data_IF_203960089731
#
_entry.id   IF_203960089731
#
_cell.length_a   1.000
_cell.length_b   1.000
_cell.length_c   1.000
_cell.angle_alpha   90.00
_cell.angle_beta   90.00
_cell.angle_gamma   90.00
#
_symmetry.space_group_name_H-M   'P 1'
#
loop_
_entity.id
_entity.type
_entity.pdbx_description
1 polymer ?
#
# COMPACT_ATOMS: atom_id res chain seq x y z
N UNK A 1 11.02 34.12 -28.79
CA UNK A 1 11.51 33.98 -27.44
C UNK A 1 10.49 33.03 -26.08
N UNK A 2 8.97 33.84 -27.16
CA UNK A 2 8.06 33.27 -25.74
C UNK A 2 7.40 31.63 -25.66
N UNK A 3 8.00 30.79 -27.36
CA UNK A 3 7.54 29.47 -27.25
C UNK A 3 8.48 28.57 -26.76
N UNK A 4 10.26 28.74 -26.60
CA UNK A 4 10.96 28.31 -25.92
C UNK A 4 11.05 28.18 -24.21
N UNK A 5 10.36 29.45 -23.83
CA UNK A 5 9.96 29.74 -22.17
C UNK A 5 8.60 29.31 -22.07
N UNK A 6 7.46 28.77 -22.65
CA UNK A 6 6.60 27.85 -22.69
C UNK A 6 6.96 26.24 -22.34
N UNK A 7 8.22 25.78 -23.12
CA UNK A 7 8.59 24.71 -23.06
C UNK A 7 9.78 24.28 -22.12
N UNK A 8 10.25 25.40 -21.57
CA UNK A 8 10.90 25.30 -20.44
C UNK A 8 10.34 24.83 -19.12
N UNK A 9 8.77 25.81 -18.67
CA UNK A 9 7.90 26.55 -18.10
C UNK A 9 7.54 24.02 -17.85
N UNK A 10 6.92 23.87 -19.20
CA UNK A 10 6.19 22.55 -19.58
C UNK A 10 6.61 21.46 -18.65
N UNK A 11 8.18 21.85 -18.72
CA UNK A 11 9.46 20.70 -18.55
C UNK A 11 9.29 20.23 -17.30
N UNK A 12 9.74 22.09 -16.39
CA UNK A 12 9.99 21.98 -15.26
C UNK A 12 8.66 21.51 -14.35
N UNK A 13 7.95 21.70 -14.61
CA UNK A 13 6.14 21.78 -14.18
C UNK A 13 6.34 20.14 -14.12
N UNK A 14 6.29 18.90 -15.81
CA UNK A 14 6.25 18.13 -15.88
C UNK A 14 7.36 17.52 -14.32
N UNK A 15 8.70 17.70 -14.39
CA UNK A 15 9.34 17.27 -13.01
C UNK A 15 8.66 17.13 -11.83
N UNK A 16 8.27 18.61 -11.81
CA UNK A 16 7.63 18.77 -10.07
C UNK A 16 6.83 18.04 -9.91
N UNK A 17 5.68 17.68 -10.82
CA UNK A 17 4.56 16.57 -10.67
C UNK A 17 4.86 15.41 -10.53
N UNK A 18 6.07 14.34 -11.36
CA UNK A 18 6.42 13.32 -11.21
C UNK A 18 7.00 13.39 -9.62
N UNK A 19 7.87 14.47 -9.59
CA UNK A 19 8.73 14.46 -7.99
C UNK A 19 7.62 14.26 -7.03
N UNK A 20 6.26 14.92 -7.14
CA UNK A 20 4.99 15.08 -6.01
C UNK A 20 4.64 13.87 -6.15
N UNK A 21 4.17 12.95 -6.88
CA UNK A 21 3.70 11.36 -7.13
C UNK A 21 4.21 10.54 -6.73
N UNK A 22 6.16 10.61 -6.96
CA UNK A 22 6.97 10.00 -6.35
C UNK A 22 6.81 10.11 -4.71
N UNK A 23 7.01 11.18 -4.13
CA UNK A 23 7.14 11.91 -2.68
C UNK A 23 5.64 11.09 -2.32
N UNK A 24 4.08 11.33 -2.60
CA UNK A 24 3.29 10.29 -2.05
C UNK A 24 3.24 9.07 -2.24
N UNK A 25 3.83 8.49 -3.02
CA UNK A 25 3.90 7.11 -3.43
C UNK A 25 4.30 6.85 -2.04
N UNK A 26 6.20 6.83 -1.47
CA UNK A 26 6.76 6.53 -0.68
C UNK A 26 5.85 6.63 1.09
N UNK A 27 5.47 7.97 0.68
CA UNK A 27 4.77 8.22 1.96
C UNK A 27 3.35 7.01 2.15
N UNK A 28 2.96 6.85 1.39
CA UNK A 28 1.92 6.44 1.44
C UNK A 28 2.52 4.73 1.78
N UNK A 29 3.25 4.52 0.97
CA UNK A 29 4.06 3.06 1.08
C UNK A 29 4.49 3.00 2.73
N UNK A 30 5.47 4.22 3.36
CA UNK A 30 5.53 4.00 4.98
C UNK A 30 3.97 3.84 5.58
N UNK A 31 3.31 4.58 5.33
CA UNK A 31 2.19 4.53 6.09
C UNK A 31 1.24 3.02 6.42
N UNK A 32 1.53 2.57 5.41
CA UNK A 32 1.18 0.66 5.24
C UNK A 32 1.85 0.33 6.29
N UNK A 33 3.47 0.22 6.15
CA UNK A 33 4.26 -0.38 6.48
C UNK A 33 4.41 -0.40 7.95
N UNK A 34 3.64 0.93 8.48
CA UNK A 34 3.55 1.39 9.84
C UNK A 34 2.63 0.95 10.28
N UNK A 35 1.14 0.58 9.65
CA UNK A 35 -0.38 0.01 9.64
C UNK A 35 0.01 -1.35 10.48
N UNK A 36 0.98 -2.17 9.51
CA UNK A 36 1.13 -3.37 9.24
C UNK A 36 2.18 -3.82 10.68
N UNK A 37 3.44 -3.12 11.17
CA UNK A 37 4.47 -2.62 12.12
C UNK A 37 3.71 -2.43 13.46
N UNK A 38 2.56 -1.77 13.53
CA UNK A 38 1.96 -1.69 14.79
C UNK A 38 0.79 -2.94 15.29
N UNK A 39 0.46 -3.55 14.46
CA UNK A 39 -0.60 -4.37 14.33
C UNK A 39 0.11 -6.01 14.98
N UNK A 40 1.51 -5.98 14.05
CA UNK A 40 1.99 -7.00 14.74
C UNK A 40 2.84 -6.84 16.36
N UNK A 41 3.19 -5.79 16.70
CA UNK A 41 3.88 -5.11 17.93
C UNK A 41 2.26 -5.35 18.90
N UNK A 42 1.14 -4.76 18.28
CA UNK A 42 -0.33 -5.18 19.48
C UNK A 42 -0.32 -6.25 19.93
N UNK A 43 -0.05 -7.25 19.13
CA UNK A 43 -0.05 -9.16 19.38
C UNK A 43 1.10 -9.46 20.46
N UNK A 44 2.44 -7.91 20.65
CA UNK A 44 3.43 -8.93 21.41
C UNK A 44 4.62 -9.78 20.32
N UNK A 45 3.83 -9.28 18.95
CA UNK A 45 4.94 -9.56 17.83
C UNK A 45 6.18 -8.85 17.59
N UNK A 46 7.38 -9.20 16.52
CA UNK A 46 8.24 -8.60 16.12
C UNK A 46 8.20 -9.03 14.60
N UNK A 47 8.39 -7.66 13.75
CA UNK A 47 8.58 -8.12 12.47
C UNK A 47 9.96 -8.58 11.84
N UNK A 48 9.88 -9.78 10.99
CA UNK A 48 11.08 -10.25 10.80
C UNK A 48 10.57 -10.24 8.98
N UNK A 49 9.77 -9.57 7.83
CA UNK A 49 9.57 -9.97 6.83
C UNK A 49 8.40 -9.23 6.26
N UNK A 50 7.98 -8.26 5.46
CA UNK A 50 6.84 -8.01 4.73
C UNK A 50 7.44 -7.96 3.54
N UNK A 51 6.27 -8.92 2.63
CA UNK A 51 6.50 -9.30 1.29
C UNK A 51 4.65 -8.82 0.67
N UNK A 52 5.64 -7.63 -0.35
CA UNK A 52 3.98 -7.07 -1.25
C UNK A 52 3.74 -8.51 -2.35
N UNK A 53 2.99 -9.08 -2.18
CA UNK A 53 2.63 -10.34 -3.11
C UNK A 53 1.77 -9.94 -4.32
N UNK A 54 2.16 -10.57 -5.52
CA UNK A 54 1.26 -10.35 -6.69
C UNK A 54 0.01 -11.44 -6.60
N UNK A 55 -0.93 -10.62 -7.11
CA UNK A 55 -2.50 -11.01 -6.80
C UNK A 55 -2.79 -12.38 -7.45
N UNK A 56 -1.85 -13.08 -8.39
CA UNK A 56 -1.22 -14.32 -9.09
C UNK A 56 -0.76 -15.34 -7.79
N UNK A 57 -0.11 -14.83 -6.71
CA UNK A 57 0.92 -15.67 -6.01
C UNK A 57 0.20 -15.37 -4.68
N UNK A 58 -1.40 -14.66 -4.73
CA UNK A 58 -1.83 -15.29 -3.69
C UNK A 58 -2.81 -16.28 -3.35
N UNK A 59 -3.10 -17.43 -2.53
CA UNK A 59 -3.90 -18.72 -2.29
C UNK A 59 -5.48 -18.28 -2.36
N UNK A 60 -5.47 -17.35 -2.16
CA UNK A 60 -7.12 -16.52 -1.68
C UNK A 60 -7.56 -15.46 -2.21
N UNK A 61 -6.85 -15.40 -3.39
CA UNK A 61 -7.38 -13.92 -4.29
C UNK A 61 -8.47 -13.90 -5.35
N UNK A 62 -8.81 -14.97 -5.22
CA UNK A 62 -9.99 -15.25 -5.90
C UNK A 62 -11.26 -14.96 -5.34
N UNK A 63 -11.20 -14.73 -3.91
CA UNK A 63 -12.34 -13.68 -2.79
C UNK A 63 -12.31 -12.62 -2.93
N UNK A 64 -11.21 -11.93 -3.59
CA UNK A 64 -11.43 -10.36 -3.94
C UNK A 64 -11.77 -9.37 -4.82
N UNK A 65 -12.90 -9.96 -5.67
CA UNK A 65 -12.82 -9.91 -6.76
C UNK A 65 -13.90 -8.53 -7.39
N UNK A 66 -14.19 -7.47 -6.10
CA UNK A 66 -15.26 -6.29 -6.71
C UNK A 66 -14.40 -5.26 -7.42
N UNK A 67 -14.64 -4.90 -8.69
CA UNK A 67 -13.81 -4.31 -9.72
C UNK A 67 -13.67 -2.71 -9.18
N UNK A 68 -14.94 -2.19 -7.76
CA UNK A 68 -14.94 -0.72 -7.75
C UNK A 68 -13.79 -0.89 -6.00
N UNK A 69 -13.10 -1.85 -6.10
CA UNK A 69 -12.10 -2.25 -5.20
C UNK A 69 -10.88 -1.84 -5.57
N UNK A 70 -9.57 -1.89 -5.04
CA UNK A 70 -8.02 -1.73 -5.36
C UNK A 70 -7.66 -2.82 -4.21
N UNK A 71 -7.17 -4.15 -4.36
CA UNK A 71 -6.56 -5.10 -3.36
C UNK A 71 -4.87 -5.12 -3.41
N UNK A 72 -4.25 -4.40 -2.14
CA UNK A 72 -2.76 -5.17 -2.14
C UNK A 72 -2.87 -6.28 -1.04
N UNK A 73 -2.15 -7.24 -1.38
CA UNK A 73 -1.98 -8.40 -0.64
C UNK A 73 -0.53 -8.55 0.13
N UNK A 74 -0.24 -8.52 1.16
CA UNK A 74 1.23 -8.64 1.94
C UNK A 74 1.20 -10.27 2.94
N UNK A 75 2.51 -10.66 2.21
CA UNK A 75 2.66 -11.63 3.14
C UNK A 75 3.65 -11.47 4.60
N UNK A 76 3.31 -11.70 5.97
CA UNK A 76 3.90 -11.08 6.92
C UNK A 76 4.72 -11.81 7.71
N UNK A 77 6.05 -12.21 8.29
CA UNK A 77 6.52 -12.99 8.51
C UNK A 77 6.54 -11.97 9.98
N UNK A 78 6.73 -12.88 11.48
CA UNK A 78 6.92 -12.35 12.42
C UNK A 78 7.14 -13.06 13.70
N UNK A 79 8.49 -13.05 14.12
CA UNK A 79 8.78 -13.60 15.50
C UNK A 79 7.69 -13.02 17.16
N UNK A 80 7.00 -14.38 17.38
CA UNK A 80 6.35 -13.79 19.02
C UNK A 80 6.69 -15.35 19.37
N UNK A 81 7.65 -14.90 20.87
CA UNK A 81 7.37 -15.66 22.10
C UNK A 81 8.84 -16.51 21.36
N UNK A 82 9.64 -15.91 20.46
CA UNK A 82 10.66 -16.99 20.24
C UNK A 82 10.49 -17.94 19.19
N UNK A 83 9.01 -17.86 18.36
CA UNK A 83 8.12 -18.67 17.19
C UNK A 83 8.28 -17.74 16.17
N UNK A 84 8.59 -18.35 15.13
CA UNK A 84 8.07 -17.71 13.62
C UNK A 84 7.37 -18.18 13.16
N UNK A 85 5.93 -16.93 13.09
CA UNK A 85 4.79 -17.17 12.45
C UNK A 85 5.15 -16.40 11.65
N UNK A 86 3.87 -17.10 10.29
CA UNK A 86 3.73 -16.22 9.25
C UNK A 86 1.98 -15.70 8.86
N UNK A 87 1.23 -14.80 8.67
CA UNK A 87 0.09 -14.52 8.63
C UNK A 87 0.23 -13.55 7.15
N UNK A 88 -0.99 -13.49 6.76
CA UNK A 88 -1.09 -12.39 5.43
C UNK A 88 -2.23 -11.40 5.79
N UNK A 89 -2.18 -10.39 5.36
CA UNK A 89 -3.04 -8.95 5.10
C UNK A 89 -3.04 -8.95 4.11
N UNK A 90 -4.98 -8.28 3.90
CA UNK A 90 -5.22 -7.95 2.44
C UNK A 90 -5.53 -6.32 2.63
N UNK A 91 -5.02 -5.52 2.20
CA UNK A 91 -5.81 -3.91 2.42
C UNK A 91 -6.37 -4.17 1.09
N UNK A 92 -7.80 -3.01 1.54
CA UNK A 92 -8.78 -2.73 0.41
C UNK A 92 -8.77 -1.49 0.16
N UNK A 93 -9.04 -0.91 -1.14
CA UNK A 93 -8.87 0.66 -0.87
C UNK A 93 -10.28 0.61 -1.99
N UNK A 94 -11.22 1.72 -1.73
CA UNK A 94 -12.44 1.90 -2.30
C UNK A 94 -11.81 2.97 -3.36
N UNK A 95 -11.59 2.55 -4.18
CA UNK A 95 -11.14 3.95 -5.15
C UNK A 95 -13.17 4.43 -5.86
N UNK A 96 -12.89 6.20 -5.40
CA UNK A 96 -14.35 6.62 -5.88
C UNK A 96 -14.34 6.97 -6.99
N UNK A 97 -15.13 6.60 -7.87
CA UNK A 97 -15.32 6.95 -9.54
C UNK A 97 -15.29 8.42 -9.89
N UNK A 98 -15.67 9.15 -8.87
CA UNK A 98 -15.63 11.17 -9.00
C UNK A 98 -15.19 12.01 -7.56
N UNK A 99 -14.40 12.56 -7.42
CA UNK A 99 -14.16 13.28 -6.31
C UNK A 99 -12.65 13.71 -5.95
N UNK A 100 -12.47 14.52 -5.06
CA UNK A 100 -10.81 14.88 -4.74
C UNK A 100 -10.82 13.58 -4.27
N UNK A 101 -9.40 12.98 -3.94
CA UNK A 101 -8.94 11.42 -3.79
C UNK A 101 -8.75 11.54 -2.56
N UNK A 102 -9.48 12.38 -1.14
CA UNK A 102 -9.48 12.67 0.18
C UNK A 102 -9.83 11.85 1.21
N UNK A 103 -10.84 10.74 0.42
CA UNK A 103 -11.18 10.02 1.28
C UNK A 103 -11.46 8.16 0.49
N UNK A 104 -10.25 7.68 0.42
CA UNK A 104 -9.95 6.16 0.10
C UNK A 104 -10.33 5.85 1.51
N UNK A 105 -11.60 5.38 1.42
CA UNK A 105 -11.51 4.37 2.38
C UNK A 105 -10.74 2.89 2.39
N UNK A 106 -10.07 2.88 3.39
CA UNK A 106 -9.51 1.34 3.73
C UNK A 106 -9.71 0.57 4.47
N UNK A 107 -9.75 -0.85 4.22
CA UNK A 107 -10.17 -1.60 5.32
C UNK A 107 -8.86 -3.06 4.97
N UNK A 108 -8.22 -2.69 6.44
CA UNK A 108 -7.73 -3.79 6.41
C UNK A 108 -8.08 -5.47 6.87
N UNK A 109 -7.91 -6.37 6.09
CA UNK A 109 -8.65 -7.78 6.61
C UNK A 109 -7.05 -8.64 6.79
N UNK A 110 -7.03 -8.85 8.00
CA UNK A 110 -6.03 -10.22 8.54
C UNK A 110 -5.98 -11.34 8.55
N UNK A 111 -5.63 -12.57 8.28
CA UNK A 111 -5.88 -13.92 8.51
C UNK A 111 -4.38 -14.73 8.55
N UNK A 112 -5.08 -15.42 9.21
CA UNK A 112 -3.84 -16.54 10.16
C UNK A 112 -3.20 -15.91 11.16
N UNK A 113 -3.51 -14.51 11.62
CA UNK A 113 -2.81 -13.94 12.80
C UNK A 113 -3.03 -14.52 14.05
N UNK A 114 -2.11 -14.86 14.71
CA UNK A 114 -2.30 -16.24 15.95
C UNK A 114 -1.60 -15.50 17.25
#
# INVERSE_FOLDING_TARGET
MSLQLAFLLTFIAGGVSVWLLMRVSKESERERMAAINNKIRSIGGSIVSIDLIKRSRCPFSSEYQDPDFVYKFYKITYDIELEIKECWAVLEMKQRRYGPGSAIHSNWIWRDLA
#
